data_IF_750086350250
#
_entry.id   IF_750086350250
#
_cell.length_a   1.000
_cell.length_b   1.000
_cell.length_c   1.000
_cell.angle_alpha   90.00
_cell.angle_beta   90.00
_cell.angle_gamma   90.00
#
_symmetry.space_group_name_H-M   'P 1'
#
loop_
_entity.id
_entity.type
_entity.pdbx_description
1 polymer ?
#
# COMPACT_ATOMS: atom_id res chain seq x y z
N UNK A 1 16.89 -4.74 2.62
CA UNK A 1 16.09 -3.56 3.32
C UNK A 1 14.78 -4.37 3.37
N UNK A 2 13.90 -3.36 4.13
CA UNK A 2 12.79 -4.05 3.87
C UNK A 2 11.86 -2.95 3.63
N UNK A 3 11.05 -3.26 2.36
CA UNK A 3 9.96 -2.51 1.42
C UNK A 3 8.39 -3.07 1.97
N UNK A 4 7.96 -1.50 1.96
CA UNK A 4 6.10 -2.33 2.07
C UNK A 4 5.59 -1.38 1.08
N UNK A 5 5.33 -2.45 0.29
CA UNK A 5 4.75 -2.32 -1.70
C UNK A 5 2.98 -2.09 -0.79
N UNK A 6 2.62 -1.19 -1.61
CA UNK A 6 0.96 -0.49 -1.37
C UNK A 6 0.40 -0.91 -2.33
N UNK A 7 -1.13 -1.50 -2.71
CA UNK A 7 -2.06 -1.06 -3.63
C UNK A 7 -3.26 -0.45 -2.92
N UNK A 8 -3.48 0.65 -3.48
CA UNK A 8 -4.51 1.59 -2.74
C UNK A 8 -5.76 1.19 -2.94
N UNK A 9 -6.91 1.63 -2.52
CA UNK A 9 -8.04 1.61 -2.49
C UNK A 9 -8.39 1.70 -4.26
N UNK A 10 -9.64 1.33 -4.49
CA UNK A 10 -10.24 1.82 -6.30
C UNK A 10 -10.79 3.28 -5.96
N UNK A 11 -11.56 2.94 -4.93
CA UNK A 11 -12.08 4.47 -4.90
C UNK A 11 -12.76 4.51 -3.16
N UNK A 12 -13.36 6.06 -2.58
CA UNK A 12 -13.16 6.53 -1.36
C UNK A 12 -13.63 5.82 -0.06
N UNK A 13 -12.71 4.75 0.00
CA UNK A 13 -12.87 4.08 1.55
C UNK A 13 -13.53 4.58 2.87
N UNK A 14 -13.61 5.64 2.65
CA UNK A 14 -14.60 6.68 3.94
C UNK A 14 -16.47 6.74 3.08
N UNK A 15 -16.53 6.56 1.95
CA UNK A 15 -18.09 6.41 1.59
C UNK A 15 -18.39 4.76 1.33
N UNK A 16 -19.06 3.85 2.64
CA UNK A 16 -20.12 3.43 2.42
C UNK A 16 -19.98 1.96 1.99
N UNK A 17 -20.55 1.28 2.62
CA UNK A 17 -22.15 -0.46 2.99
C UNK A 17 -21.92 -0.97 1.40
N UNK A 18 -20.98 -0.86 0.72
CA UNK A 18 -21.51 -1.77 -1.00
C UNK A 18 -20.38 -2.60 -1.23
N UNK A 19 -19.87 -3.65 -1.55
CA UNK A 19 -18.99 -4.04 -2.07
C UNK A 19 -18.99 -3.73 -3.92
N UNK A 20 -18.27 -2.98 -4.19
CA UNK A 20 -18.06 -2.86 -5.16
C UNK A 20 -16.50 -3.40 -5.67
N UNK A 21 -16.76 -4.46 -6.32
CA UNK A 21 -15.54 -5.16 -7.31
C UNK A 21 -14.63 -4.40 -7.94
N UNK A 22 -14.03 -3.99 -7.52
CA UNK A 22 -12.90 -3.36 -8.44
C UNK A 22 -11.21 -4.15 -8.02
N UNK A 23 -10.97 -5.01 -8.60
CA UNK A 23 -9.82 -6.32 -8.53
C UNK A 23 -9.92 -7.36 -9.04
N UNK A 24 -10.19 -7.09 -10.29
CA UNK A 24 -10.28 -8.29 -11.15
C UNK A 24 -8.72 -8.60 -12.12
N UNK A 25 -7.86 -7.94 -11.67
CA UNK A 25 -6.44 -8.44 -12.24
C UNK A 25 -5.74 -7.88 -10.77
N UNK A 26 -4.96 -9.13 -10.21
CA UNK A 26 -3.95 -8.41 -9.07
C UNK A 26 -2.73 -7.52 -9.72
N UNK A 27 -2.41 -7.17 -8.87
CA UNK A 27 -1.44 -6.03 -8.96
C UNK A 27 0.07 -6.55 -9.41
N UNK A 28 -0.04 -6.98 -10.88
CA UNK A 28 0.80 -7.83 -11.03
C UNK A 28 2.60 -6.85 -11.20
N UNK A 29 2.25 -5.59 -11.31
CA UNK A 29 3.07 -4.62 -11.43
C UNK A 29 3.87 -4.36 -10.19
N UNK A 30 3.24 -4.61 -9.40
CA UNK A 30 3.83 -4.65 -7.70
C UNK A 30 4.33 -5.81 -7.70
N UNK A 31 3.86 -6.81 -7.96
CA UNK A 31 4.16 -7.97 -8.24
C UNK A 31 6.02 -8.72 -8.47
N UNK A 32 5.63 -7.72 -9.64
CA UNK A 32 7.44 -7.89 -10.38
C UNK A 32 7.83 -7.30 -9.25
N UNK A 33 7.93 -5.75 -9.26
CA UNK A 33 8.95 -5.37 -8.03
C UNK A 33 9.19 -6.01 -6.97
N UNK A 34 7.91 -6.53 -6.48
CA UNK A 34 8.57 -7.65 -5.11
C UNK A 34 9.29 -8.78 -5.50
N UNK A 35 9.35 -9.10 -6.71
CA UNK A 35 10.34 -9.81 -6.64
C UNK A 35 11.65 -9.95 -7.17
N UNK A 36 11.80 -8.75 -7.75
CA UNK A 36 13.24 -8.59 -8.26
C UNK A 36 13.70 -7.77 -7.09
N UNK A 37 13.20 -7.10 -5.82
CA UNK A 37 13.83 -6.52 -4.69
C UNK A 37 14.25 -8.12 -3.67
N UNK A 38 13.24 -9.09 -3.93
CA UNK A 38 13.88 -10.03 -2.79
C UNK A 38 14.96 -10.87 -3.97
N UNK A 39 15.08 -11.37 -4.97
CA UNK A 39 16.24 -11.27 -5.38
C UNK A 39 17.39 -10.58 -5.18
N UNK A 40 17.50 -9.89 -5.06
CA UNK A 40 18.35 -9.45 -4.19
C UNK A 40 18.46 -9.28 -2.90
N UNK A 41 17.95 -9.99 -2.09
CA UNK A 41 17.69 -10.52 -0.47
C UNK A 41 17.36 -9.41 0.14
N UNK A 42 16.18 -8.33 -0.66
CA UNK A 42 15.74 -7.07 0.25
C UNK A 42 13.99 -8.43 0.59
N UNK A 43 13.47 -7.78 1.92
CA UNK A 43 11.86 -8.42 2.39
C UNK A 43 11.39 -7.50 1.60
N UNK A 44 10.07 -8.19 1.12
CA UNK A 44 8.69 -7.43 0.83
C UNK A 44 7.88 -7.85 1.59
N UNK A 45 7.06 -6.27 1.92
CA UNK A 45 5.45 -6.68 2.24
C UNK A 45 4.80 -6.51 1.17
N UNK A 46 3.54 -6.83 1.04
CA UNK A 46 2.73 -6.33 -0.11
C UNK A 46 1.18 -6.12 1.00
N UNK A 47 0.65 -4.49 1.02
CA UNK A 47 -0.77 -4.94 1.30
C UNK A 47 -1.72 -4.32 -0.17
N UNK A 48 -2.60 -5.55 -0.11
CA UNK A 48 -3.50 -5.48 -1.32
C UNK A 48 -4.68 -4.58 -1.02
N UNK A 49 -4.95 -3.15 -0.89
CA UNK A 49 -6.21 -3.11 -0.65
C UNK A 49 -7.23 -2.98 -1.27
N UNK A 50 -7.15 -3.50 -2.84
CA UNK A 50 -8.29 -3.97 -3.74
C UNK A 50 -8.67 -4.97 -3.71
N UNK A 51 -7.75 -6.02 -2.76
CA UNK A 51 -8.51 -7.30 -2.68
C UNK A 51 -8.75 -7.51 -1.23
N UNK A 52 -8.09 -6.77 -0.32
CA UNK A 52 -8.76 -6.96 0.93
C UNK A 52 -9.28 -6.05 1.48
N UNK A 53 -9.97 -5.95 2.96
CA UNK A 53 -10.38 -4.57 3.73
C UNK A 53 -9.29 -3.65 3.87
N UNK A 54 -9.57 -2.61 4.06
CA UNK A 54 -8.62 -1.82 4.75
C UNK A 54 -8.36 -1.62 6.28
N UNK A 55 -7.05 -1.80 6.63
CA UNK A 55 -7.31 -1.50 8.14
C UNK A 55 -5.66 -0.92 8.50
N UNK A 56 -6.09 0.37 8.85
CA UNK A 56 -5.00 1.21 9.93
C UNK A 56 -4.22 0.65 10.58
N UNK A 57 -4.97 -0.16 11.35
CA UNK A 57 -3.63 -0.99 12.43
C UNK A 57 -2.46 -1.97 11.85
N UNK A 58 -3.04 -2.47 10.38
CA UNK A 58 -2.54 -3.33 9.37
C UNK A 58 -1.41 -2.18 9.06
N UNK A 59 -2.21 -1.31 8.17
CA UNK A 59 -0.90 -0.40 7.97
C UNK A 59 -0.28 0.00 8.83
N UNK A 60 0.01 0.67 9.90
CA UNK A 60 0.41 1.25 10.82
C UNK A 60 1.52 -0.20 11.73
N UNK A 61 1.25 -1.41 12.27
CA UNK A 61 2.65 -2.17 11.81
C UNK A 61 3.00 -2.39 10.86
N UNK A 62 2.82 -2.40 9.52
CA UNK A 62 3.26 -2.72 8.32
C UNK A 62 4.79 -1.59 8.34
N UNK A 63 4.06 -0.83 8.41
CA UNK A 63 4.84 0.94 8.27
C UNK A 63 6.33 0.62 9.53
N UNK A 64 5.68 0.39 10.44
CA UNK A 64 6.57 0.27 11.34
C UNK A 64 7.91 -0.66 11.39
N UNK A 65 7.59 -1.45 10.58
CA UNK A 65 8.72 -2.52 9.80
C UNK A 65 9.32 -2.17 8.91
N UNK A 66 8.93 -1.32 7.89
CA UNK A 66 9.61 -1.07 6.63
C UNK A 66 10.32 0.62 6.52
N UNK A 67 11.66 0.02 6.11
CA UNK A 67 12.63 1.04 5.87
C UNK A 67 12.42 1.93 4.55
N UNK A 68 11.58 1.55 3.60
CA UNK A 68 11.06 1.89 2.38
C UNK A 68 9.80 1.91 2.22
N UNK A 69 8.64 2.68 1.66
CA UNK A 69 7.23 2.56 1.39
C UNK A 69 6.89 2.68 0.12
N UNK A 70 6.71 1.66 -1.06
CA UNK A 70 6.04 2.53 -1.98
C UNK A 70 4.45 1.96 -2.54
N UNK A 71 4.02 3.41 -3.33
CA UNK A 71 2.66 2.93 -3.40
C UNK A 71 2.54 2.66 -5.18
N UNK A 72 1.66 1.74 -5.49
CA UNK A 72 1.09 1.64 -7.01
C UNK A 72 -0.37 2.82 -7.09
N UNK A 73 0.28 4.07 -7.70
CA UNK A 73 -1.13 4.89 -7.52
C UNK A 73 -1.78 4.94 -8.82
N UNK A 74 -2.82 4.64 -9.31
CA UNK A 74 -4.21 5.40 -10.06
C UNK A 74 -4.30 6.56 -10.19
N UNK A 75 -4.23 7.47 -11.24
CA UNK A 75 -4.33 8.73 -11.32
C UNK A 75 -5.49 9.09 -10.45
N UNK A 76 -6.91 8.68 -10.46
CA UNK A 76 -8.06 8.77 -9.94
C UNK A 76 -7.97 8.08 -8.48
N UNK A 77 -6.98 7.56 -7.61
CA UNK A 77 -6.96 7.40 -6.51
C UNK A 77 -5.94 8.20 -6.10
N UNK A 78 -5.45 9.42 -6.15
CA UNK A 78 -4.34 10.44 -5.48
C UNK A 78 -5.17 10.36 -4.28
N UNK A 79 -5.99 11.12 -4.52
CA UNK A 79 -6.39 11.91 -2.95
C UNK A 79 -6.76 10.97 -1.56
N UNK A 80 -7.19 9.75 -2.37
CA UNK A 80 -7.11 8.49 -0.79
C UNK A 80 -5.65 8.37 -0.70
N UNK A 81 -4.78 7.94 -1.75
CA UNK A 81 -3.50 7.88 -1.38
C UNK A 81 -3.16 9.04 -0.39
N UNK A 82 -3.18 9.92 -0.50
CA UNK A 82 -2.84 11.28 0.66
C UNK A 82 -3.24 10.97 1.71
N UNK A 83 -4.95 10.76 1.78
CA UNK A 83 -4.75 10.66 3.45
C UNK A 83 -4.63 8.88 4.09
N UNK A 84 -3.64 8.04 3.07
CA UNK A 84 -3.18 7.27 3.37
C UNK A 84 -1.81 7.22 3.96
N UNK A 85 -1.28 8.40 3.53
CA UNK A 85 -0.04 9.06 3.76
C UNK A 85 0.29 9.92 5.08
N UNK A 86 -1.18 10.81 5.46
CA UNK A 86 -1.66 11.23 6.44
C UNK A 86 -1.42 10.38 7.68
N UNK A 87 -1.84 9.19 7.61
CA UNK A 87 -1.88 8.26 8.86
C UNK A 87 -0.71 7.60 8.86
N UNK A 88 0.76 7.94 8.29
CA UNK A 88 1.81 7.36 8.38
C UNK A 88 2.30 8.35 9.91
N UNK A 89 2.49 7.82 10.95
CA UNK A 89 2.94 8.36 11.80
C UNK A 89 4.24 9.47 12.06
N UNK A 90 4.02 10.92 12.16
CA UNK A 90 5.33 11.53 12.12
C UNK A 90 6.89 11.18 12.36
N UNK A 91 6.89 10.81 13.38
CA UNK A 91 8.06 9.95 13.71
C UNK A 91 8.50 9.25 12.55
N UNK A 92 8.11 8.84 11.27
CA UNK A 92 8.72 8.08 10.10
C UNK A 92 8.49 9.35 8.67
N UNK A 93 8.20 10.32 9.44
CA UNK A 93 8.53 11.62 8.18
C UNK A 93 9.61 11.94 7.76
N UNK A 94 10.88 10.59 7.94
CA UNK A 94 12.05 10.84 6.91
C UNK A 94 12.28 9.45 6.38
N UNK A 95 11.30 8.62 6.15
CA UNK A 95 11.26 6.91 5.64
C UNK A 95 10.84 7.97 4.07
N UNK A 96 11.63 7.12 2.92
CA UNK A 96 11.43 7.43 1.33
C UNK A 96 9.76 6.86 1.39
N UNK A 97 9.04 7.29 1.00
CA UNK A 97 7.15 7.08 0.36
C UNK A 97 7.07 7.76 -0.76
#
# INVERSE_FOLDING_TARGET
MRFLLIYPPPESFFIRTSRVFYGLSPPLGLLYVAKTLQNKGDSVTLLDFSAEPFDEQILRNAVQKADVIGFSVLSSSLHEVKKIIELIPQQRSGLPV
#
